data_IF_208668068309
#
_entry.id   IF_208668068309
#
_cell.length_a   1.000
_cell.length_b   1.000
_cell.length_c   1.000
_cell.angle_alpha   90.00
_cell.angle_beta   90.00
_cell.angle_gamma   90.00
#
_symmetry.space_group_name_H-M   'P 1'
#
loop_
_entity.id
_entity.type
_entity.pdbx_description
1 polymer ?
#
# COMPACT_ATOMS: atom_id res chain seq x y z
N UNK A 1 -8.05 0.80 12.89
CA UNK A 1 -8.40 -0.26 12.03
C UNK A 1 -8.50 -1.29 13.21
N UNK A 2 -8.14 -2.07 13.43
CA UNK A 2 -8.36 -3.41 14.30
C UNK A 2 -9.28 -2.91 15.53
N UNK A 3 -8.60 -2.42 16.32
CA UNK A 3 -10.08 -1.55 17.25
C UNK A 3 -11.38 -1.85 17.26
N UNK A 4 -11.03 -0.56 15.63
CA UNK A 4 -12.70 -0.39 14.79
C UNK A 4 -13.45 -1.85 14.37
N UNK A 5 -12.69 -2.58 14.43
CA UNK A 5 -12.83 -4.29 13.74
C UNK A 5 -13.68 -4.46 15.58
N UNK A 6 -12.78 -4.69 16.29
CA UNK A 6 -13.36 -5.24 17.92
C UNK A 6 -14.53 -4.54 18.24
N UNK A 7 -14.87 -3.32 17.65
CA UNK A 7 -15.66 -2.30 18.43
C UNK A 7 -16.85 -2.81 17.75
N UNK A 8 -16.94 -3.20 16.60
CA UNK A 8 -17.93 -3.67 15.71
C UNK A 8 -18.37 -4.76 15.83
N UNK A 9 -17.56 -6.20 17.00
CA UNK A 9 -17.45 -7.57 16.62
C UNK A 9 -17.60 -8.09 15.66
N UNK A 10 -16.39 -7.55 14.94
CA UNK A 10 -16.04 -8.73 13.31
C UNK A 10 -14.84 -8.88 13.32
N UNK A 11 -14.11 -9.56 12.83
CA UNK A 11 -13.00 -10.12 12.63
C UNK A 11 -12.36 -9.47 11.51
N UNK A 12 -10.88 -9.65 11.41
CA UNK A 12 -9.98 -8.79 10.21
C UNK A 12 -10.08 -9.71 9.03
N UNK A 13 -10.57 -10.86 9.23
CA UNK A 13 -10.33 -11.97 7.97
C UNK A 13 -11.38 -11.58 6.71
N UNK A 14 -12.88 -10.82 7.58
CA UNK A 14 -14.03 -10.48 7.02
C UNK A 14 -13.98 -8.44 6.08
N UNK A 15 -12.75 -9.08 5.95
CA UNK A 15 -12.12 -7.09 5.30
C UNK A 15 -11.27 -7.52 4.56
N UNK A 16 -11.76 -6.60 3.41
CA UNK A 16 -10.69 -6.68 2.28
C UNK A 16 -9.57 -5.89 2.46
N UNK A 17 -7.98 -5.61 2.15
CA UNK A 17 -6.94 -5.03 2.36
C UNK A 17 -6.43 -4.55 0.97
N UNK A 18 -6.15 -3.41 0.76
CA UNK A 18 -5.36 -3.01 -0.46
C UNK A 18 -4.23 -1.82 -0.21
N UNK A 19 -3.23 -2.62 -0.52
CA UNK A 19 -1.95 -1.65 -0.38
C UNK A 19 -1.37 -0.49 -1.37
N UNK A 20 -1.15 0.78 -1.23
CA UNK A 20 -0.53 1.91 -2.02
C UNK A 20 0.00 2.24 -1.47
N UNK A 21 1.37 3.19 -2.40
CA UNK A 21 2.32 3.52 -1.88
C UNK A 21 4.16 3.45 -1.65
N UNK A 22 4.78 3.60 -1.26
CA UNK A 22 5.91 3.21 -1.39
C UNK A 22 6.88 3.80 -2.36
N UNK A 23 6.16 4.57 -3.14
CA UNK A 23 6.97 5.07 -4.20
C UNK A 23 8.10 6.24 -3.90
N UNK A 24 9.09 5.97 -4.71
CA UNK A 24 9.81 7.82 -4.83
C UNK A 24 9.61 8.88 -5.54
N UNK A 25 9.58 9.87 -5.12
CA UNK A 25 9.13 10.70 -5.78
C UNK A 25 10.00 11.70 -6.28
N UNK A 26 11.43 11.23 -5.49
CA UNK A 26 12.15 12.57 -6.24
C UNK A 26 13.67 11.88 -6.49
N UNK A 27 14.08 11.93 -7.92
CA UNK A 27 15.48 11.42 -8.15
C UNK A 27 16.70 11.97 -7.59
N UNK A 28 17.77 10.99 -7.87
CA UNK A 28 18.97 11.13 -6.73
C UNK A 28 19.89 11.82 -7.00
N UNK A 29 19.26 13.38 -7.59
CA UNK A 29 20.04 14.33 -7.88
C UNK A 29 20.23 15.65 -6.50
N UNK A 30 19.64 14.65 -5.62
CA UNK A 30 19.68 15.78 -4.08
C UNK A 30 20.19 14.66 -3.60
N UNK A 31 21.47 13.88 -3.55
CA UNK A 31 21.96 13.11 -2.41
C UNK A 31 22.53 14.10 -1.37
N UNK A 32 22.60 14.56 -0.48
CA UNK A 32 22.94 14.65 0.31
C UNK A 32 23.23 13.45 1.21
N UNK A 33 23.99 12.89 2.04
CA UNK A 33 24.13 11.52 2.78
C UNK A 33 23.74 11.58 3.79
N UNK A 34 22.38 11.94 4.08
CA UNK A 34 21.46 11.38 5.13
C UNK A 34 20.77 9.97 4.68
N UNK A 35 22.04 8.88 5.22
CA UNK A 35 21.69 7.71 4.81
C UNK A 35 20.11 6.64 5.26
N UNK A 36 19.57 7.36 6.29
CA UNK A 36 18.29 7.61 6.71
C UNK A 36 16.92 7.77 6.03
N UNK A 37 17.05 8.29 5.07
CA UNK A 37 15.35 9.02 4.99
C UNK A 37 15.76 8.13 3.10
N UNK A 38 16.48 7.28 2.57
CA UNK A 38 16.37 6.47 1.58
C UNK A 38 15.72 5.43 1.45
N UNK A 39 15.46 5.05 2.90
CA UNK A 39 15.07 3.72 3.02
C UNK A 39 13.22 4.23 3.28
N UNK A 40 12.84 4.67 3.80
CA UNK A 40 11.45 5.41 4.00
C UNK A 40 10.03 4.52 3.31
N UNK A 41 10.74 4.28 1.63
CA UNK A 41 9.47 3.89 1.11
C UNK A 41 9.29 2.92 0.81
N UNK A 42 10.79 1.98 1.00
CA UNK A 42 10.72 0.36 1.32
C UNK A 42 10.63 0.01 2.37
N UNK A 43 10.54 0.25 3.65
CA UNK A 43 10.35 0.43 5.13
C UNK A 43 8.65 0.18 5.05
N UNK A 44 8.24 1.30 4.28
CA UNK A 44 6.81 1.38 4.55
C UNK A 44 5.99 0.07 3.77
N UNK A 45 6.68 0.07 2.77
CA UNK A 45 6.24 -1.63 2.30
C UNK A 45 6.47 -2.42 2.97
N UNK A 46 7.35 -2.79 3.09
CA UNK A 46 7.64 -3.86 3.96
C UNK A 46 6.81 -4.22 5.55
N UNK A 47 6.28 -3.25 5.62
CA UNK A 47 5.91 -3.19 7.20
C UNK A 47 4.36 -3.27 6.89
N UNK A 48 3.40 -2.39 5.45
CA UNK A 48 2.49 -2.46 5.50
C UNK A 48 1.91 -4.15 4.91
N UNK A 49 3.25 -5.05 4.31
CA UNK A 49 2.65 -5.99 4.24
C UNK A 49 3.04 -7.03 4.84
N UNK A 50 3.85 -6.66 6.00
CA UNK A 50 4.12 -7.78 7.54
C UNK A 50 2.24 -7.64 7.85
N UNK A 51 1.92 -5.97 8.45
CA UNK A 51 1.06 -5.63 9.34
C UNK A 51 -0.41 -6.30 8.67
N UNK A 52 -0.50 -6.05 6.90
CA UNK A 52 -1.70 -7.28 6.61
C UNK A 52 -1.89 -8.59 6.65
N UNK A 53 -0.61 -9.25 6.62
CA UNK A 53 -0.24 -10.90 7.27
C UNK A 53 -0.26 -11.04 8.77
N UNK A 54 0.11 -10.49 9.52
CA UNK A 54 -0.19 -10.38 10.84
C UNK A 54 -1.13 -10.32 11.42
N UNK A 55 -1.97 -10.11 10.61
CA UNK A 55 -3.29 -9.65 11.27
C UNK A 55 -4.43 -10.67 10.25
N UNK A 56 -3.88 -11.23 9.53
CA UNK A 56 -5.15 -12.31 8.62
C UNK A 56 -6.14 -11.31 7.51
N UNK A 57 -5.63 -10.11 7.32
CA UNK A 57 -6.51 -9.05 6.44
C UNK A 57 -6.37 -9.83 5.29
N UNK A 58 -7.40 -10.08 4.36
CA UNK A 58 -7.63 -10.79 2.80
C UNK A 58 -6.95 -9.55 2.16
N UNK A 59 -5.83 -9.51 1.60
CA UNK A 59 -5.06 -8.48 0.64
C UNK A 59 -5.94 -9.41 -1.04
N UNK A 60 -6.63 -7.83 -1.55
CA UNK A 60 -7.12 -8.02 -2.85
C UNK A 60 -6.22 -7.25 -3.75
N UNK A 61 -5.42 -6.34 -3.09
CA UNK A 61 -4.46 -5.76 -4.21
C UNK A 61 -3.15 -4.87 -3.95
N UNK A 62 -2.31 -4.54 -4.70
CA UNK A 62 -1.33 -3.99 -4.26
C UNK A 62 -0.73 -3.24 -5.25
N UNK A 63 -0.53 -1.99 -5.33
CA UNK A 63 0.52 -1.27 -5.86
C UNK A 63 1.67 -0.23 -5.66
N UNK A 64 2.89 -1.13 -5.27
CA UNK A 64 3.85 -0.87 -4.60
C UNK A 64 5.31 -0.42 -4.99
N UNK A 65 6.69 0.51 -4.13
CA UNK A 65 7.47 0.75 -4.71
C UNK A 65 7.60 1.35 -6.00
N UNK A 66 8.43 1.36 -6.89
CA UNK A 66 8.43 2.37 -8.04
C UNK A 66 8.51 3.65 -7.97
N UNK A 67 8.88 4.31 -9.10
CA UNK A 67 9.89 6.03 -9.29
C UNK A 67 8.20 6.63 -9.89
N UNK A 68 8.02 7.47 -9.09
CA UNK A 68 7.46 8.99 -9.63
C UNK A 68 5.79 9.12 -8.50
N UNK A 69 4.78 9.25 -8.56
CA UNK A 69 3.62 9.68 -7.94
C UNK A 69 2.43 8.88 -8.28
N UNK A 70 1.41 8.55 -7.52
CA UNK A 70 -0.18 8.23 -7.03
C UNK A 70 -0.98 9.71 -7.24
N UNK A 71 -2.19 9.26 -7.89
CA UNK A 71 -3.42 9.48 -7.54
C UNK A 71 -4.38 8.44 -7.17
N UNK A 72 -4.54 8.35 -5.82
CA UNK A 72 -5.87 7.07 -5.56
C UNK A 72 -7.01 7.38 -4.93
N UNK A 73 -8.10 7.26 -6.11
CA UNK A 73 -9.28 7.46 -5.41
C UNK A 73 -9.49 6.06 -4.97
N UNK A 74 -10.71 6.56 -3.81
CA UNK A 74 -11.44 5.23 -3.51
C UNK A 74 -12.48 5.09 -2.95
N UNK A 75 -13.64 4.55 -3.37
CA UNK A 75 -15.01 4.36 -3.41
C UNK A 75 -15.24 3.57 -1.95
N UNK A 76 -15.95 4.17 -1.51
CA UNK A 76 -16.49 3.61 -0.41
C UNK A 76 -17.63 2.87 -0.17
N UNK A 77 -18.36 2.62 -0.79
CA UNK A 77 -19.48 1.90 -0.96
C UNK A 77 -19.25 0.14 -1.70
N UNK A 78 -18.26 0.57 -2.76
CA UNK A 78 -18.27 -0.56 -3.16
C UNK A 78 -16.67 -1.12 -2.91
N UNK A 79 -15.57 -0.50 -2.03
CA UNK A 79 -14.77 -0.83 -1.60
C UNK A 79 -13.89 -0.81 -3.24
N UNK A 80 -13.91 -0.08 -3.85
CA UNK A 80 -13.12 -0.14 -5.10
C UNK A 80 -12.29 1.06 -4.70
N UNK A 81 -11.05 1.25 -5.81
CA UNK A 81 -9.69 1.79 -6.02
C UNK A 81 -9.49 1.81 -6.90
N UNK A 82 -9.37 3.30 -7.62
CA UNK A 82 -8.67 3.55 -9.14
C UNK A 82 -7.31 4.49 -8.96
N UNK A 83 -6.50 3.86 -9.56
CA UNK A 83 -5.40 4.42 -9.19
C UNK A 83 -4.51 4.86 -10.37
N UNK A 84 -4.57 6.44 -10.41
CA UNK A 84 -3.40 7.35 -11.41
C UNK A 84 -2.37 6.80 -11.42
N UNK A 85 -1.02 6.46 -12.41
CA UNK A 85 0.16 6.26 -11.49
C UNK A 85 0.84 7.07 -12.76
N UNK A 86 1.82 7.95 -12.42
CA UNK A 86 2.68 8.58 -13.12
C UNK A 86 4.43 8.00 -12.64
N UNK A 87 4.86 7.54 -13.22
CA UNK A 87 6.37 6.63 -12.84
C UNK A 87 6.57 4.74 -13.53
N UNK A 88 7.48 4.21 -13.16
CA UNK A 88 7.78 3.65 -13.50
C UNK A 88 8.61 2.35 -12.13
N UNK A 89 8.27 0.94 -12.57
CA UNK A 89 9.50 -0.18 -11.28
C UNK A 89 8.05 -0.27 -10.62
N UNK A 90 6.74 -0.08 -10.72
CA UNK A 90 6.03 -0.01 -9.81
C UNK A 90 5.50 -1.53 -9.34
N UNK A 91 5.42 -2.41 -8.24
CA UNK A 91 4.71 -3.47 -8.48
C UNK A 91 3.56 -3.35 -8.51
N UNK A 92 2.53 -4.10 -9.42
CA UNK A 92 0.88 -4.40 -8.97
C UNK A 92 0.50 -5.87 -8.83
N UNK A 93 -0.40 -5.99 -8.04
CA UNK A 93 -0.69 -7.94 -8.02
C UNK A 93 -2.37 -7.22 -7.43
N UNK A 94 -2.76 -8.30 -7.97
CA UNK A 94 -4.43 -8.45 -7.83
C UNK A 94 -4.49 -9.87 -7.58
N UNK A 95 -5.54 -10.20 -6.39
CA UNK A 95 -5.74 -11.20 -6.28
C UNK A 95 -7.32 -11.30 -6.23
N UNK A 96 -7.59 -12.28 -7.52
CA UNK A 96 -9.27 -12.12 -8.03
C UNK A 96 -9.47 -11.70 -9.50
N UNK A 97 -9.03 -12.45 -10.27
CA UNK A 97 -9.70 -13.16 -11.51
C UNK A 97 -9.01 -14.96 -11.44
N UNK A 98 -10.26 -15.70 -11.13
CA UNK A 98 -10.63 -16.80 -11.55
C UNK A 98 -11.53 -16.89 -12.15
#
# INVERSE_FOLDING_TARGET
FLRSMRAARTRPEEYDAKLFGGGRMFGHAHRTPHAGYTDVPLKNVLTGRELVRQHGLKLKAEHLGGQGHRNLMFEIWSGDAYLKFWGQDAQQRTHGQA
#
